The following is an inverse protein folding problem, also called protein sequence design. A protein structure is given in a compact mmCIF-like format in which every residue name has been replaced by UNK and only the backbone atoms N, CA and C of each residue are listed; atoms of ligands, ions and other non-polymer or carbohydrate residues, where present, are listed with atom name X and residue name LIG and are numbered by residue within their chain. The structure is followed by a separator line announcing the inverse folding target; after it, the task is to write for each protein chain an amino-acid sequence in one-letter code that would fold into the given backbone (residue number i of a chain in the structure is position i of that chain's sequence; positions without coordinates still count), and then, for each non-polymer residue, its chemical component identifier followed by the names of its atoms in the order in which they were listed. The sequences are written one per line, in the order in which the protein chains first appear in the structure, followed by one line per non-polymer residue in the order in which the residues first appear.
data_IF_917324980835
#
_entry.id   IF_917324980835
#
_cell.length_a   1.000
_cell.length_b   1.000
_cell.length_c   1.000
_cell.angle_alpha   90.00
_cell.angle_beta   90.00
_cell.angle_gamma   90.00
#
_symmetry.space_group_name_H-M   'P 1'
#
loop_
_entity.id
_entity.type
_entity.pdbx_description
1 polymer ?
#
# COMPACT_ATOMS: atom_id res chain seq x y z
N UNK A 1 -6.31 -13.60 -6.52
CA UNK A 1 -5.52 -12.07 -7.34
C UNK A 1 -4.70 -12.18 -7.79
N UNK A 2 -4.17 -10.73 -8.63
CA UNK A 2 -3.50 -10.19 -9.85
C UNK A 2 -2.25 -10.35 -9.46
N UNK A 3 -1.18 -10.48 -10.26
CA UNK A 3 0.02 -10.08 -10.07
C UNK A 3 -0.13 -8.23 -10.75
N UNK A 4 0.41 -7.40 -10.41
CA UNK A 4 0.67 -5.91 -11.17
C UNK A 4 1.89 -5.29 -10.88
N UNK A 5 2.71 -6.21 -10.30
CA UNK A 5 4.40 -5.35 -10.74
C UNK A 5 5.39 -6.57 -10.03
N UNK A 6 6.72 -6.18 -10.29
CA UNK A 6 7.44 -7.06 -9.61
C UNK A 6 8.83 -6.47 -9.97
N UNK A 7 9.61 -6.38 -8.57
CA UNK A 7 10.95 -5.79 -8.40
C UNK A 7 11.60 -6.30 -7.78
N UNK A 8 12.97 -6.85 -7.84
CA UNK A 8 14.25 -8.14 -7.52
C UNK A 8 13.07 -9.39 -7.01
N UNK A 9 12.49 -9.81 -8.03
CA UNK A 9 11.97 -11.18 -7.04
C UNK A 9 10.38 -11.12 -6.31
N UNK A 10 10.30 -9.29 -5.55
CA UNK A 10 8.96 -9.45 -5.06
C UNK A 10 7.97 -8.93 -6.02
N UNK A 11 6.87 -9.87 -5.75
CA UNK A 11 5.57 -9.20 -6.66
C UNK A 11 4.70 -8.63 -5.39
N UNK A 12 4.00 -8.10 -6.28
CA UNK A 12 3.10 -7.12 -5.81
C UNK A 12 1.34 -7.91 -6.66
N UNK A 13 0.83 -7.78 -5.24
CA UNK A 13 -0.61 -8.87 -5.75
C UNK A 13 -1.40 -7.67 -5.59
N UNK A 14 -2.64 -7.63 -6.43
CA UNK A 14 -3.97 -6.83 -6.20
C UNK A 14 -5.11 -7.91 -6.12
N UNK A 15 -6.35 -7.88 -5.60
CA UNK A 15 -7.91 -8.11 -5.99
C UNK A 15 -8.03 -8.13 -7.24
N UNK A 16 -9.01 -9.19 -8.06
CA UNK A 16 -8.77 -9.48 -9.36
C UNK A 16 -9.87 -8.53 -9.84
N UNK A 17 -10.81 -7.89 -9.13
CA UNK A 17 -11.74 -7.18 -9.25
C UNK A 17 -11.59 -5.55 -9.29
N UNK A 18 -9.83 -5.14 -8.34
CA UNK A 18 -9.29 -3.87 -8.26
C UNK A 18 -8.89 -3.33 -9.85
N UNK A 19 -8.99 -2.00 -9.80
CA UNK A 19 -8.42 -1.08 -10.40
C UNK A 19 -7.15 -0.95 -10.32
N UNK A 20 -5.76 -0.86 -10.85
CA UNK A 20 -4.63 -0.21 -10.82
C UNK A 20 -3.61 0.26 -11.88
N UNK A 21 -2.73 1.34 -11.09
CA UNK A 21 -2.53 2.44 -11.78
C UNK A 21 -0.85 2.69 -11.57
N UNK A 22 -0.30 2.61 -12.20
CA UNK A 22 1.51 3.32 -12.14
C UNK A 22 1.52 4.72 -12.69
N UNK A 23 0.11 5.53 -12.97
CA UNK A 23 0.19 6.80 -13.59
C UNK A 23 -0.48 7.73 -13.20
N UNK A 24 -1.12 7.25 -11.92
CA UNK A 24 -2.70 8.37 -11.50
C UNK A 24 -1.88 9.81 -10.98
N UNK A 25 -1.13 9.01 -9.80
CA UNK A 25 -1.10 10.15 -8.95
C UNK A 25 0.40 11.11 -9.59
N UNK A 26 0.31 12.05 -9.08
CA UNK A 26 1.27 13.53 -9.50
C UNK A 26 2.92 13.35 -8.66
N UNK A 27 3.13 11.96 -8.19
CA UNK A 27 4.52 11.96 -7.00
C UNK A 27 5.56 11.22 -8.08
N UNK A 28 6.87 11.60 -7.85
CA UNK A 28 7.80 10.77 -8.40
C UNK A 28 7.57 9.42 -9.05
N UNK A 29 7.19 8.53 -7.96
CA UNK A 29 7.44 7.32 -7.84
C UNK A 29 6.01 6.45 -9.14
N UNK A 30 5.59 7.60 -9.26
CA UNK A 30 4.27 7.13 -10.45
C UNK A 30 5.19 7.49 -12.07
N UNK A 31 5.24 9.01 -11.83
CA UNK A 31 6.18 9.30 -13.15
C UNK A 31 7.58 8.48 -13.74
N UNK A 32 8.12 7.38 -12.87
CA UNK A 32 8.70 6.39 -12.83
C UNK A 32 8.85 4.92 -13.38
N UNK A 33 7.64 4.70 -12.60
CA UNK A 33 6.71 3.03 -12.73
C UNK A 33 7.09 2.65 -11.28
N UNK A 34 7.97 3.50 -10.34
CA UNK A 34 8.38 2.91 -9.41
C UNK A 34 6.63 3.10 -8.17
N UNK A 35 5.89 3.19 -7.99
CA UNK A 35 4.79 2.41 -7.27
C UNK A 35 3.63 2.46 -7.85
N UNK A 36 2.52 1.77 -7.02
CA UNK A 36 1.26 1.70 -8.01
C UNK A 36 -0.02 1.71 -6.54
N UNK A 37 -0.73 2.68 -7.85
CA UNK A 37 -1.75 3.04 -6.78
C UNK A 37 -3.02 1.76 -7.10
N UNK A 38 -3.43 0.85 -6.04
CA UNK A 38 -4.43 0.03 -6.20
C UNK A 38 -5.80 0.52 -5.63
N UNK A 39 -6.85 0.57 -6.17
CA UNK A 39 -8.30 0.93 -6.51
C UNK A 39 -9.09 -0.72 -6.13
N UNK A 40 -9.04 -0.72 -4.91
CA UNK A 40 -10.14 -2.07 -4.15
C UNK A 40 -11.61 -1.77 -4.98
N UNK A 41 -12.33 -2.39 -5.58
CA UNK A 41 -13.60 -2.52 -6.29
C UNK A 41 -14.46 -2.22 -4.95
N UNK A 42 -14.32 -1.89 -3.76
CA UNK A 42 -15.30 -0.79 -2.88
C UNK A 42 -16.11 0.55 -3.45
N UNK A 43 -17.40 0.87 -3.53
CA UNK A 43 -17.65 2.03 -4.07
C UNK A 43 -17.82 3.13 -3.15
N UNK A 44 -17.60 2.69 -1.79
CA UNK A 44 -16.85 3.76 -0.51
C UNK A 44 -15.85 4.39 0.27
N UNK A 45 -15.50 5.08 0.23
CA UNK A 45 -14.20 5.40 1.18
C UNK A 45 -14.45 4.44 2.43
N UNK A 46 -12.99 3.95 2.97
CA UNK A 46 -12.30 3.70 4.25
C UNK A 46 -12.95 1.87 4.29
N UNK A 47 -13.39 1.68 2.96
CA UNK A 47 -13.71 0.07 2.82
C UNK A 47 -12.08 -0.54 3.22
N UNK A 48 -11.99 -1.82 3.86
CA UNK A 48 -11.11 -2.59 4.40
C UNK A 48 -9.89 -3.15 2.96
N UNK A 49 -8.96 -3.23 3.25
CA UNK A 49 -7.80 -3.32 2.23
C UNK A 49 -7.21 -4.30 2.42
N UNK A 50 -6.94 -5.29 1.14
CA UNK A 50 -6.02 -6.68 1.44
C UNK A 50 -4.41 -5.62 1.21
N UNK A 51 -3.37 -6.67 2.34
CA UNK A 51 -1.67 -6.80 1.64
C UNK A 51 -1.84 -6.87 0.44
N UNK A 52 -0.92 -6.59 -0.24
CA UNK A 52 -0.29 -6.76 -1.94
C UNK A 52 0.80 -7.49 -2.02
N UNK A 53 1.53 -8.16 -0.91
CA UNK A 53 2.19 -8.89 -0.20
C UNK A 53 1.90 -10.24 1.02
N UNK A 54 2.69 -10.66 1.00
CA UNK A 54 2.99 -11.63 1.80
C UNK A 54 3.89 -11.37 2.62
N UNK A 55 4.02 -11.27 3.77
CA UNK A 55 5.54 -10.88 4.72
C UNK A 55 5.13 -10.41 5.88
N UNK A 56 6.26 -9.57 6.78
CA UNK A 56 5.61 -9.29 8.36
C UNK A 56 6.32 -7.67 8.15
N UNK A 57 4.78 -7.52 8.86
CA UNK A 57 4.44 -5.93 9.17
C UNK A 57 5.90 -5.51 10.26
N UNK A 58 6.44 -4.63 10.12
CA UNK A 58 7.51 -4.50 10.72
C UNK A 58 7.82 -2.88 11.06
N UNK A 59 7.21 -2.10 10.66
CA UNK A 59 7.28 -0.70 11.07
C UNK A 59 6.28 -0.11 10.31
N UNK A 60 5.20 0.94 11.14
CA UNK A 60 3.93 1.49 11.02
C UNK A 60 4.52 3.10 11.57
N UNK A 61 4.15 4.07 10.69
CA UNK A 61 4.54 5.61 11.04
C UNK A 61 3.31 6.22 10.44
N UNK A 62 2.56 6.67 11.77
CA UNK A 62 1.42 7.81 11.96
C UNK A 62 2.11 9.19 12.10
N UNK A 63 1.70 9.95 10.71
CA UNK A 63 1.90 11.35 10.01
C UNK A 63 0.61 12.01 10.66
N UNK A 64 0.65 13.18 10.44
CA UNK A 64 -0.66 14.14 10.76
C UNK A 64 -0.77 14.81 9.61
N UNK A 65 -1.30 14.26 9.24
CA UNK A 65 -2.31 15.18 8.10
C UNK A 65 -1.82 16.79 7.70
N UNK A 66 -1.18 17.67 6.59
CA UNK A 66 -1.22 19.07 7.51
C UNK A 66 -2.61 19.74 6.50
N UNK A 67 -2.66 20.35 5.14
CA UNK A 67 -3.62 21.21 4.81
C UNK A 67 -5.03 20.11 4.72
N UNK A 68 -6.29 20.30 4.82
CA UNK A 68 -7.62 19.49 4.78
C UNK A 68 -7.43 19.67 3.17
N UNK A 69 -7.89 18.47 2.81
CA UNK A 69 -8.42 18.07 1.68
C UNK A 69 -9.79 18.57 0.91
N UNK A 70 -9.89 18.53 -0.48
CA UNK A 70 -11.41 18.61 -0.49
C UNK A 70 -11.93 17.31 -0.70
N UNK A 71 -11.49 16.20 -0.28
CA UNK A 71 -11.86 14.99 -0.43
C UNK A 71 -12.00 14.19 1.07
N UNK A 72 -12.66 12.80 1.13
CA UNK A 72 -12.93 12.72 2.64
C UNK A 72 -11.22 12.05 2.80
N UNK A 73 -10.55 12.45 3.90
CA UNK A 73 -9.40 12.34 4.77
C UNK A 73 -9.21 12.23 5.79
N UNK A 74 -8.87 11.55 6.44
CA UNK A 74 -8.45 10.94 8.04
C UNK A 74 -7.41 12.53 8.43
N UNK A 75 -7.53 12.73 9.67
CA UNK A 75 -6.41 14.10 10.04
C UNK A 75 -4.77 13.04 10.17
N UNK A 76 -4.85 11.80 9.82
CA UNK A 76 -3.60 11.25 10.07
C UNK A 76 -3.37 10.10 8.82
N UNK A 77 -2.16 10.07 8.26
CA UNK A 77 -1.88 8.68 7.31
C UNK A 77 -0.51 8.05 7.80
N UNK A 78 -0.98 7.31 7.25
CA UNK A 78 -0.26 6.06 7.59
C UNK A 78 1.25 5.46 6.64
N UNK A 79 2.06 5.60 6.47
CA UNK A 79 3.38 5.16 6.06
C UNK A 79 3.47 3.36 6.59
N UNK A 80 3.20 2.35 6.15
CA UNK A 80 3.40 0.46 6.28
C UNK A 80 4.61 0.01 5.68
N UNK A 81 5.22 -0.25 6.44
CA UNK A 81 6.77 -0.98 5.80
C UNK A 81 6.28 -2.83 6.05
N UNK A 82 6.29 -3.21 5.13
CA UNK A 82 6.20 -5.02 5.25
C UNK A 82 7.68 -5.76 4.47
N UNK A 83 8.29 -6.63 5.11
CA UNK A 83 9.54 -7.13 5.19
C UNK A 83 8.69 -7.87 4.29
N UNK A 84 9.05 -8.71 3.01
CA UNK A 84 8.73 -9.63 1.92
C UNK A 84 9.14 -10.97 2.84
N UNK A 85 8.67 -12.15 2.85
CA UNK A 85 8.51 -13.25 3.61
C UNK A 85 10.23 -13.48 2.45
N UNK A 86 10.08 -13.60 1.35
CA UNK A 86 11.34 -14.00 0.29
C UNK A 86 12.80 -13.16 0.57
N UNK A 87 12.64 -11.85 1.28
CA UNK A 87 13.32 -11.13 0.86
C UNK A 87 14.11 -10.37 2.61
N UNK A 88 14.93 -10.38 3.19
CA UNK A 88 15.38 -9.76 4.64
C UNK A 88 15.94 -8.35 4.56
N UNK A 89 16.79 -8.25 2.93
CA UNK A 89 17.19 -6.45 2.61
C UNK A 89 15.86 -5.93 1.77
N UNK A 90 14.81 -6.33 1.98
CA UNK A 90 13.71 -5.26 0.65
C UNK A 90 12.45 -4.91 2.01
N UNK A 91 12.23 -3.82 1.41
CA UNK A 91 10.78 -3.56 2.49
C UNK A 91 9.81 -3.23 1.14
N UNK A 92 8.37 -3.59 1.13
CA UNK A 92 7.57 -2.89 0.37
C UNK A 92 6.67 -2.03 1.03
N UNK A 93 6.24 -0.75 1.05
CA UNK A 93 6.02 0.71 1.39
C UNK A 93 4.70 0.54 1.11
N UNK A 94 3.68 0.61 2.05
CA UNK A 94 2.15 0.69 1.63
C UNK A 94 1.48 1.86 2.26
N UNK A 95 0.52 2.77 1.70
CA UNK A 95 0.18 4.55 2.06
C UNK A 95 -1.38 4.35 1.95
N UNK A 96 -1.56 5.51 2.58
CA UNK A 96 -2.64 5.59 2.60
C UNK A 96 -3.99 4.93 3.02
N UNK A 97 -3.69 4.23 4.29
CA UNK A 97 -4.42 2.96 5.23
C UNK A 97 -4.08 3.05 5.92
N UNK A 98 -5.25 2.78 7.26
CA UNK A 98 -4.98 2.27 8.37
C UNK A 98 -4.85 1.03 9.00
N UNK A 99 -3.64 0.67 9.21
CA UNK A 99 -3.45 -0.69 9.80
C UNK A 99 -4.56 -0.79 10.98
N UNK A 100 -4.92 -2.22 10.46
CA UNK A 100 -5.62 -2.92 11.85
C UNK A 100 -4.39 -3.76 12.63
N UNK A 101 -3.96 -4.28 12.07
CA UNK A 101 -2.40 -5.32 12.45
C UNK A 101 -1.54 -4.15 13.30
N UNK A 102 -0.42 -5.28 14.18
CA UNK A 102 0.56 -4.45 14.82
C UNK A 102 2.02 -4.79 14.11
N UNK A 103 2.91 -4.09 14.64
CA UNK A 103 4.34 -4.29 14.58
C UNK A 103 4.72 -5.71 14.77
N UNK A 104 5.29 -6.56 13.57
CA UNK A 104 5.81 -8.01 14.44
C UNK A 104 4.49 -9.11 13.71
N UNK A 105 3.63 -8.56 13.33
CA UNK A 105 2.45 -9.32 12.80
C UNK A 105 2.60 -9.88 11.26
N UNK A 106 2.28 -11.08 10.75
CA UNK A 106 2.41 -11.70 9.75
C UNK A 106 1.11 -11.32 8.52
N UNK A 107 1.37 -10.86 7.27
CA UNK A 107 0.11 -11.09 6.66
C UNK A 107 0.08 -11.43 5.13
N UNK A 108 -1.01 -12.32 4.65
CA UNK A 108 -0.82 -12.79 3.46
C UNK A 108 -2.03 -12.19 2.26
#
# INVERSE_FOLDING_TARGET
MNVIGEAKGIKLHSPTDAYFSYFNSPYFGHSHATAIDIYPHHHEWGGPVESPIVGKLVRTQKTKMGRKKEFPTDDYDFGIAIQPENSEGAIVRILHCKPTLKEGSTVE
#
